data_IF_376164316326
#
_entry.id   IF_376164316326
#
_cell.length_a   1.000
_cell.length_b   1.000
_cell.length_c   1.000
_cell.angle_alpha   90.00
_cell.angle_beta   90.00
_cell.angle_gamma   90.00
#
_symmetry.space_group_name_H-M   'P 1'
#
loop_
_entity.id
_entity.type
_entity.pdbx_description
1 polymer ?
#
# COMPACT_ATOMS: atom_id res chain seq x y z
N UNK A 1 -3.62 28.66 -51.34
CA UNK A 1 -3.21 26.99 -51.03
C UNK A 1 -1.30 27.01 -51.07
N UNK A 2 -0.81 27.12 -49.70
CA UNK A 2 0.91 27.62 -49.38
C UNK A 2 1.40 26.04 -49.83
N UNK A 3 2.13 26.14 -50.66
CA UNK A 3 3.55 25.36 -50.76
C UNK A 3 3.99 25.26 -49.76
N UNK A 4 4.51 23.56 -49.43
CA UNK A 4 5.16 23.25 -48.31
C UNK A 4 6.57 23.97 -48.59
N UNK A 5 6.92 24.93 -47.89
CA UNK A 5 8.58 25.12 -47.68
C UNK A 5 9.48 24.63 -47.83
N UNK A 6 10.57 24.13 -48.38
CA UNK A 6 11.68 23.50 -48.81
C UNK A 6 12.74 23.15 -47.74
N UNK A 7 12.25 22.06 -46.73
CA UNK A 7 13.40 21.29 -45.59
C UNK A 7 14.44 21.31 -45.98
N UNK A 8 15.50 22.58 -44.75
CA UNK A 8 16.69 22.90 -44.57
C UNK A 8 17.64 21.94 -44.02
N UNK A 9 18.69 21.27 -44.94
CA UNK A 9 19.38 20.76 -44.41
C UNK A 9 19.89 19.53 -42.80
N UNK A 10 19.53 20.78 -42.05
CA UNK A 10 19.79 20.50 -40.83
C UNK A 10 18.12 19.95 -40.41
N UNK A 11 17.17 20.25 -40.82
CA UNK A 11 15.95 19.37 -40.63
C UNK A 11 15.60 18.17 -41.02
N UNK A 12 16.40 17.68 -42.48
CA UNK A 12 16.05 16.42 -42.70
C UNK A 12 16.92 15.28 -41.79
N UNK A 13 18.55 16.16 -41.34
CA UNK A 13 19.03 15.44 -40.87
C UNK A 13 18.65 14.84 -38.89
N UNK A 14 17.28 15.59 -38.56
CA UNK A 14 16.97 15.25 -37.81
C UNK A 14 15.42 14.23 -37.76
N UNK A 15 14.95 14.81 -38.65
CA UNK A 15 13.83 13.63 -39.35
C UNK A 15 14.40 12.03 -39.24
N UNK A 16 15.42 12.03 -39.81
CA UNK A 16 16.43 10.82 -40.00
C UNK A 16 16.81 10.33 -39.64
N UNK A 17 17.20 10.78 -38.16
CA UNK A 17 17.33 10.92 -36.81
C UNK A 17 16.42 10.10 -35.62
N UNK A 18 15.46 11.34 -36.23
CA UNK A 18 13.92 10.63 -35.56
C UNK A 18 13.21 9.33 -35.84
N UNK A 19 13.20 8.68 -36.98
CA UNK A 19 12.86 7.73 -37.62
C UNK A 19 13.61 6.41 -36.74
N UNK A 20 15.25 6.68 -37.18
CA UNK A 20 16.26 5.71 -36.65
C UNK A 20 15.92 5.43 -35.23
N UNK A 21 15.88 6.19 -34.44
CA UNK A 21 15.61 6.21 -32.98
C UNK A 21 14.22 5.24 -33.03
N UNK A 22 12.60 5.59 -33.52
CA UNK A 22 11.63 4.90 -33.23
C UNK A 22 11.76 3.35 -33.67
N UNK A 23 12.95 3.15 -34.69
CA UNK A 23 12.62 1.77 -34.96
C UNK A 23 13.49 1.36 -34.40
N UNK A 24 14.83 1.61 -33.35
CA UNK A 24 15.37 0.91 -32.67
C UNK A 24 14.72 1.12 -31.04
N UNK A 25 13.78 1.57 -30.66
CA UNK A 25 12.96 1.79 -29.36
C UNK A 25 11.90 0.68 -29.77
N UNK A 26 11.77 0.26 -30.89
CA UNK A 26 10.28 -0.43 -31.35
C UNK A 26 10.99 -2.26 -31.49
N UNK A 27 11.99 -2.08 -31.96
CA UNK A 27 12.79 -3.24 -32.34
C UNK A 27 13.11 -3.94 -30.80
N UNK A 28 13.89 -3.05 -29.38
CA UNK A 28 13.93 -2.61 -28.20
C UNK A 28 12.62 -3.83 -27.58
N UNK A 29 11.63 -3.18 -28.08
CA UNK A 29 9.88 -3.53 -27.13
C UNK A 29 9.91 -4.63 -27.11
N UNK A 30 9.95 -5.25 -28.86
CA UNK A 30 10.31 -6.66 -29.45
C UNK A 30 10.83 -7.51 -28.75
N UNK A 31 12.27 -7.63 -28.29
CA UNK A 31 12.84 -8.18 -27.90
C UNK A 31 12.61 -8.05 -26.06
N UNK A 32 11.98 -7.68 -25.89
CA UNK A 32 11.82 -7.11 -24.26
C UNK A 32 10.33 -8.28 -24.12
N UNK A 33 9.69 -8.36 -24.87
CA UNK A 33 8.64 -9.22 -25.21
C UNK A 33 8.83 -11.10 -25.44
N UNK A 34 9.94 -10.93 -25.73
CA UNK A 34 10.70 -12.51 -25.76
C UNK A 34 11.62 -12.68 -24.79
N UNK A 35 12.45 -11.92 -24.50
CA UNK A 35 13.35 -11.53 -23.76
C UNK A 35 13.31 -10.74 -22.28
N UNK A 36 12.33 -11.08 -21.19
CA UNK A 36 12.37 -9.94 -20.11
C UNK A 36 13.48 -9.39 -19.41
N UNK A 37 15.04 -9.36 -20.05
CA UNK A 37 16.14 -8.91 -19.54
C UNK A 37 16.49 -8.12 -19.95
N UNK A 38 16.69 -6.69 -19.83
CA UNK A 38 17.08 -5.56 -20.13
C UNK A 38 18.80 -5.61 -21.15
N UNK A 39 19.25 -6.06 -20.16
CA UNK A 39 20.45 -6.32 -20.80
C UNK A 39 20.38 -7.41 -22.34
N UNK A 40 19.89 -8.19 -22.45
CA UNK A 40 20.27 -9.12 -23.20
C UNK A 40 18.50 -8.18 -24.40
N UNK A 41 18.22 -7.66 -24.00
CA UNK A 41 16.98 -6.81 -25.03
C UNK A 41 18.19 -5.96 -25.62
N UNK A 42 18.80 -5.35 -24.98
CA UNK A 42 19.74 -4.06 -25.17
C UNK A 42 20.62 -4.77 -26.33
N UNK A 43 21.41 -5.90 -25.74
CA UNK A 43 22.39 -6.59 -27.16
C UNK A 43 22.11 -7.04 -28.27
N UNK A 44 20.41 -7.02 -28.38
CA UNK A 44 19.67 -8.46 -29.70
C UNK A 44 19.03 -7.00 -30.12
N UNK A 45 18.99 -5.67 -29.84
CA UNK A 45 18.30 -4.35 -30.50
C UNK A 45 19.76 -3.18 -30.89
N UNK A 46 20.94 -3.93 -30.67
CA UNK A 46 21.76 -2.83 -30.94
C UNK A 46 21.70 -1.26 -30.02
N UNK A 47 21.15 -1.54 -28.91
CA UNK A 47 21.10 -0.41 -28.28
C UNK A 47 21.62 -0.42 -26.69
N UNK A 48 22.47 0.46 -26.02
CA UNK A 48 22.66 0.88 -25.09
C UNK A 48 21.91 0.87 -23.62
N UNK A 49 22.65 0.11 -22.73
CA UNK A 49 21.87 0.47 -21.72
C UNK A 49 21.37 1.81 -21.13
N UNK A 50 22.34 2.67 -21.01
CA UNK A 50 21.90 4.39 -20.88
C UNK A 50 21.36 4.67 -21.69
N UNK A 51 20.99 4.35 -22.93
CA UNK A 51 19.98 4.83 -23.89
C UNK A 51 18.79 4.03 -23.52
N UNK A 52 18.43 3.23 -23.12
CA UNK A 52 17.52 2.54 -22.99
C UNK A 52 16.81 3.69 -21.57
N UNK A 53 17.91 4.07 -20.57
CA UNK A 53 17.46 4.60 -19.39
C UNK A 53 16.82 6.07 -19.63
N UNK A 54 17.89 6.40 -20.62
CA UNK A 54 17.34 7.73 -21.21
C UNK A 54 16.05 7.58 -21.78
N UNK A 55 15.72 7.00 -22.37
CA UNK A 55 14.34 7.20 -23.23
C UNK A 55 12.88 6.54 -22.17
N UNK A 56 13.38 6.00 -21.19
CA UNK A 56 12.85 5.89 -20.26
C UNK A 56 12.40 7.26 -19.47
N UNK A 57 13.17 7.55 -19.00
CA UNK A 57 13.26 9.19 -18.42
C UNK A 57 12.35 10.19 -19.38
N UNK A 58 12.95 10.50 -20.25
CA UNK A 58 12.42 11.51 -21.47
C UNK A 58 11.11 11.39 -22.06
N UNK A 59 10.45 9.92 -21.97
CA UNK A 59 9.39 9.54 -23.00
C UNK A 59 8.32 8.66 -22.00
N UNK A 60 7.84 9.27 -21.14
CA UNK A 60 6.36 8.52 -20.27
C UNK A 60 5.84 6.99 -21.08
N UNK A 61 5.74 7.55 -22.42
CA UNK A 61 5.04 6.48 -23.21
C UNK A 61 5.31 5.43 -23.48
N UNK A 62 6.85 5.26 -24.03
CA UNK A 62 7.91 4.36 -23.82
C UNK A 62 8.16 3.66 -22.78
N UNK A 63 7.72 4.46 -21.70
CA UNK A 63 8.44 3.86 -20.30
C UNK A 63 6.95 2.93 -20.33
N UNK A 64 5.79 3.07 -20.41
CA UNK A 64 4.42 2.47 -19.95
C UNK A 64 4.84 0.94 -21.15
N UNK A 65 4.79 0.98 -22.22
CA UNK A 65 5.37 0.56 -22.84
C UNK A 65 6.19 -1.18 -22.76
N UNK A 66 7.16 -0.02 -22.29
CA UNK A 66 8.48 -1.52 -22.10
C UNK A 66 8.03 -1.95 -20.43
N UNK A 67 7.23 -1.36 -19.36
CA UNK A 67 6.83 -2.37 -18.53
C UNK A 67 5.94 -3.33 -19.10
N UNK A 68 5.22 -3.14 -20.13
CA UNK A 68 3.93 -3.83 -20.17
C UNK A 68 4.47 -5.42 -21.20
N UNK A 69 5.62 -4.66 -22.24
CA UNK A 69 6.43 -5.29 -22.83
C UNK A 69 7.28 -6.09 -21.69
N UNK A 70 7.52 -5.76 -20.45
CA UNK A 70 8.58 -6.80 -19.46
C UNK A 70 7.36 -7.79 -18.95
N UNK A 71 6.16 -7.57 -18.43
CA UNK A 71 5.56 -8.22 -17.85
C UNK A 71 5.08 -9.05 -18.58
N UNK A 72 4.49 -8.71 -19.93
CA UNK A 72 4.21 -9.67 -21.31
C UNK A 72 5.18 -11.12 -21.51
N UNK A 73 6.59 -10.98 -21.43
CA UNK A 73 7.70 -11.46 -21.59
C UNK A 73 8.17 -12.17 -20.26
N UNK A 74 7.62 -11.86 -19.44
CA UNK A 74 7.66 -12.42 -17.86
C UNK A 74 6.57 -13.73 -18.06
N UNK A 75 5.12 -13.21 -18.47
CA UNK A 75 4.21 -14.38 -18.77
C UNK A 75 4.83 -15.44 -19.71
N UNK A 76 5.49 -15.05 -20.90
CA UNK A 76 5.66 -15.74 -22.23
C UNK A 76 7.02 -16.96 -21.23
N UNK A 77 7.79 -16.45 -20.49
CA UNK A 77 8.48 -17.43 -20.20
C UNK A 77 7.69 -18.41 -19.05
N UNK A 78 7.27 -17.92 -18.28
CA UNK A 78 6.44 -18.66 -17.16
C UNK A 78 6.24 -20.23 -18.03
N UNK A 79 4.91 -19.84 -19.54
CA UNK A 79 4.07 -20.72 -20.12
C UNK A 79 5.32 -21.62 -20.63
N UNK A 80 6.50 -21.14 -20.97
CA UNK A 80 7.79 -21.96 -21.29
C UNK A 80 8.41 -22.66 -20.34
N UNK A 81 8.33 -22.38 -19.24
CA UNK A 81 8.60 -22.66 -18.20
C UNK A 81 7.88 -24.53 -17.70
N UNK A 82 6.59 -23.61 -17.32
CA UNK A 82 5.63 -24.81 -17.26
C UNK A 82 5.68 -25.77 -18.11
N UNK A 83 5.95 -25.66 -19.85
CA UNK A 83 5.93 -26.70 -20.47
C UNK A 83 7.31 -27.50 -20.82
N UNK A 84 8.53 -27.18 -20.24
CA UNK A 84 9.65 -27.67 -19.24
C UNK A 84 9.52 -28.82 -18.68
N UNK A 85 9.07 -28.21 -17.23
CA UNK A 85 8.39 -28.67 -16.44
C UNK A 85 7.75 -29.70 -16.37
N UNK A 86 6.60 -29.73 -17.26
CA UNK A 86 5.47 -30.86 -17.64
C UNK A 86 6.64 -31.92 -18.67
N UNK A 87 7.61 -31.55 -19.60
CA UNK A 87 8.76 -32.73 -19.98
C UNK A 87 9.57 -33.25 -19.10
N UNK A 88 10.24 -32.69 -17.82
CA UNK A 88 11.13 -32.79 -17.45
C UNK A 88 10.17 -34.06 -16.65
N UNK A 89 8.92 -33.91 -15.82
CA UNK A 89 8.03 -34.92 -15.49
C UNK A 89 8.32 -36.35 -15.95
N UNK A 90 7.55 -36.14 -17.42
CA UNK A 90 7.73 -37.07 -17.95
C UNK A 90 8.95 -37.98 -18.61
N UNK A 91 9.84 -36.92 -18.44
CA UNK A 91 11.07 -38.25 -18.43
C UNK A 91 11.79 -38.39 -17.45
N UNK A 92 11.05 -38.43 -15.89
CA UNK A 92 11.40 -38.87 -14.89
C UNK A 92 11.89 -38.35 -13.91
N UNK A 93 12.65 -36.84 -14.18
CA UNK A 93 12.78 -36.28 -13.38
C UNK A 93 12.60 -35.66 -11.77
N UNK A 94 13.19 -36.46 -10.62
CA UNK A 94 12.37 -36.60 -9.56
C UNK A 94 12.31 -35.04 -8.82
N UNK A 95 13.16 -34.12 -8.94
CA UNK A 95 13.00 -32.73 -8.80
C UNK A 95 11.69 -31.82 -9.23
N UNK A 96 11.87 -31.92 -10.19
CA UNK A 96 10.49 -31.53 -10.86
C UNK A 96 9.04 -32.05 -10.39
N UNK A 97 8.93 -33.59 -10.42
CA UNK A 97 7.82 -33.99 -9.52
C UNK A 97 7.60 -33.57 -8.33
N UNK A 98 8.86 -33.62 -7.54
CA UNK A 98 8.68 -32.96 -6.41
C UNK A 98 8.22 -32.03 -6.20
N UNK A 99 8.49 -30.99 -6.51
CA UNK A 99 7.99 -29.90 -6.79
C UNK A 99 7.14 -29.60 -7.50
N UNK A 100 6.35 -29.80 -8.28
CA UNK A 100 4.97 -30.15 -8.81
C UNK A 100 3.88 -30.60 -7.66
N UNK A 101 3.99 -31.93 -6.93
CA UNK A 101 3.63 -32.23 -5.69
C UNK A 101 3.38 -31.40 -4.83
N UNK A 102 4.72 -30.66 -4.55
CA UNK A 102 4.92 -29.79 -3.06
C UNK A 102 3.99 -28.71 -3.32
N UNK A 103 3.87 -28.33 -4.27
CA UNK A 103 2.76 -27.04 -4.78
C UNK A 103 1.15 -27.24 -5.22
N UNK A 104 1.21 -28.32 -5.76
CA UNK A 104 -0.30 -28.58 -6.78
C UNK A 104 -1.07 -29.71 -5.37
N UNK A 105 -0.43 -30.28 -4.38
CA UNK A 105 -1.01 -31.21 -3.42
C UNK A 105 -0.99 -31.13 -2.42
N UNK A 106 -1.71 -30.62 -1.52
CA UNK A 106 -2.32 -30.31 -0.26
C UNK A 106 -1.19 -31.21 0.83
N UNK A 107 -1.58 -32.45 0.96
CA UNK A 107 -0.98 -33.31 1.30
C UNK A 107 1.11 -33.40 1.11
N UNK A 108 1.53 -32.73 0.41
CA UNK A 108 2.81 -32.60 0.09
C UNK A 108 3.69 -31.12 0.63
N UNK A 109 2.30 -30.33 1.05
CA UNK A 109 3.12 -29.10 1.26
C UNK A 109 3.74 -28.96 2.67
N UNK A 110 4.45 -27.88 2.41
CA UNK A 110 5.70 -28.11 4.18
C UNK A 110 4.75 -27.89 5.10
N UNK A 111 4.67 -28.34 6.01
CA UNK A 111 3.95 -28.39 7.76
C UNK A 111 4.94 -27.20 8.26
N UNK A 112 4.75 -25.95 8.03
CA UNK A 112 5.15 -24.70 8.87
C UNK A 112 4.52 -25.07 10.47
N UNK A 113 5.13 -25.69 11.30
CA UNK A 113 4.62 -25.39 13.10
C UNK A 113 5.44 -24.11 13.28
N UNK A 114 4.51 -22.98 13.69
CA UNK A 114 4.88 -21.98 14.56
C UNK A 114 4.57 -22.11 15.73
N UNK A 115 5.89 -21.79 16.64
CA UNK A 115 5.93 -21.88 18.21
C UNK A 115 6.32 -20.44 18.30
N UNK A 116 5.33 -19.77 19.04
CA UNK A 116 5.02 -18.24 19.58
C UNK A 116 5.62 -18.40 20.75
N UNK A 117 6.84 -18.48 21.24
CA UNK A 117 7.48 -17.53 22.91
C UNK A 117 6.68 -15.72 22.58
N UNK A 118 5.77 -15.08 23.16
CA UNK A 118 5.88 -13.91 24.10
C UNK A 118 6.13 -13.44 25.20
N UNK A 119 7.57 -13.78 25.14
CA UNK A 119 7.71 -13.23 26.50
C UNK A 119 7.61 -11.58 26.28
N UNK A 120 6.97 -11.29 26.86
CA UNK A 120 6.68 -9.25 27.52
C UNK A 120 7.65 -9.27 28.47
N UNK A 121 8.74 -8.34 27.90
CA UNK A 121 9.70 -8.04 29.63
C UNK A 121 9.06 -6.66 29.37
N UNK A 122 7.85 -6.60 30.38
CA UNK A 122 7.06 -5.59 30.93
C UNK A 122 8.24 -4.08 31.70
N UNK A 123 8.93 -2.96 30.90
CA UNK A 123 9.53 -1.68 31.69
C UNK A 123 8.15 -0.86 32.80
N UNK A 124 8.58 -0.99 33.87
CA UNK A 124 7.68 -0.86 34.98
C UNK A 124 6.57 0.86 34.68
N UNK A 125 7.56 1.48 33.66
CA UNK A 125 6.65 2.80 33.71
C UNK A 125 5.41 2.97 32.90
N UNK A 126 5.50 2.23 31.29
CA UNK A 126 4.39 1.75 30.88
C UNK A 126 3.32 0.81 30.68
N UNK A 127 3.93 -0.20 32.28
CA UNK A 127 2.99 -1.39 32.75
C UNK A 127 1.90 -1.36 32.88
N UNK A 128 1.48 0.12 33.63
CA UNK A 128 -0.16 -0.01 34.13
C UNK A 128 -0.90 0.36 33.19
N UNK A 129 -0.89 1.09 31.80
CA UNK A 129 -1.12 1.71 30.46
C UNK A 129 -1.00 0.25 29.85
N UNK A 130 -0.71 -0.67 29.70
CA UNK A 130 -0.24 -2.07 28.40
C UNK A 130 -1.39 -2.92 29.17
N UNK A 131 -1.54 -3.48 30.82
CA UNK A 131 -1.88 -3.90 31.18
C UNK A 131 -3.29 -3.82 31.12
N UNK A 132 -4.01 -2.13 31.36
CA UNK A 132 -5.15 -1.39 31.12
C UNK A 132 -5.63 -2.29 29.84
N UNK A 133 -4.88 -1.72 28.39
CA UNK A 133 -5.22 -1.99 26.91
C UNK A 133 -5.58 -3.29 27.24
N UNK A 134 -4.66 -4.25 27.30
CA UNK A 134 -4.97 -5.31 27.48
C UNK A 134 -5.97 -6.16 27.66
N UNK A 135 -6.40 -5.93 29.10
CA UNK A 135 -7.88 -5.53 29.82
C UNK A 135 -8.77 -5.56 28.79
N UNK A 136 -8.72 -4.27 28.39
CA UNK A 136 -10.35 -3.80 27.36
C UNK A 136 -10.05 -4.29 26.52
N UNK A 137 -8.89 -5.09 25.82
CA UNK A 137 -8.93 -5.78 24.38
C UNK A 137 -9.50 -7.68 24.51
N UNK A 138 -10.02 -7.67 25.58
CA UNK A 138 -9.74 -9.06 26.18
C UNK A 138 -8.68 -10.22 26.20
N UNK A 139 -7.68 -9.67 26.06
CA UNK A 139 -6.41 -10.53 26.15
C UNK A 139 -5.79 -11.24 27.77
N UNK A 140 -6.90 -10.74 28.51
CA UNK A 140 -6.84 -11.51 29.89
C UNK A 140 -5.69 -12.85 30.15
N UNK A 141 -5.50 -13.95 28.98
CA UNK A 141 -4.50 -14.94 28.83
C UNK A 141 -3.28 -14.15 29.36
N UNK A 142 -2.60 -13.85 28.45
CA UNK A 142 -1.62 -13.04 28.46
C UNK A 142 -1.30 -12.53 29.69
N UNK A 143 -2.12 -11.81 30.69
CA UNK A 143 -2.11 -11.43 31.90
C UNK A 143 -1.30 -12.62 32.90
N UNK A 144 -2.24 -13.62 33.03
CA UNK A 144 -2.03 -14.32 33.84
C UNK A 144 -0.64 -15.37 33.81
N UNK A 145 -0.08 -15.25 32.01
CA UNK A 145 0.83 -16.35 31.97
C UNK A 145 2.34 -15.59 32.35
N UNK A 146 1.89 -14.30 32.83
CA UNK A 146 3.01 -13.07 33.30
C UNK A 146 3.21 -13.02 35.03
N UNK A 147 1.99 -13.47 35.51
CA UNK A 147 1.84 -13.76 36.89
C UNK A 147 1.44 -12.41 37.34
N UNK A 148 0.02 -11.92 36.82
CA UNK A 148 -0.68 -10.68 37.48
C UNK A 148 -1.73 -11.30 37.13
N UNK A 149 -2.78 -11.22 38.53
CA UNK A 149 -3.92 -11.73 38.57
C UNK A 149 -5.07 -10.91 38.02
N UNK A 150 -6.06 -10.61 37.73
CA UNK A 150 -7.02 -9.56 36.61
C UNK A 150 -7.78 -9.16 37.98
N UNK A 151 -7.94 -10.18 38.65
CA UNK A 151 -8.96 -9.74 40.13
C UNK A 151 -8.36 -9.08 41.09
N UNK A 152 -7.38 -9.64 41.24
CA UNK A 152 -6.36 -8.64 42.30
C UNK A 152 -6.45 -6.92 41.73
N UNK A 153 -5.56 -6.60 40.73
CA UNK A 153 -6.09 -5.67 40.00
C UNK A 153 -6.87 -4.64 39.99
N UNK A 154 -8.62 -5.31 40.26
CA UNK A 154 -9.74 -4.67 39.90
C UNK A 154 -9.77 -3.99 41.01
N UNK A 155 -9.78 -5.07 42.33
CA UNK A 155 -9.75 -4.70 43.55
C UNK A 155 -8.93 -3.47 44.03
N UNK A 156 -7.75 -3.89 43.93
CA UNK A 156 -6.69 -2.51 44.25
C UNK A 156 -7.37 -0.97 43.78
N UNK A 157 -7.69 -1.13 42.42
CA UNK A 157 -8.36 0.46 41.65
C UNK A 157 -9.31 0.62 42.52
N UNK A 158 -10.43 -0.12 42.98
CA UNK A 158 -11.56 -0.06 43.95
C UNK A 158 -11.39 0.67 44.94
N UNK A 159 -10.41 0.09 45.70
CA UNK A 159 -9.59 0.58 46.91
C UNK A 159 -9.14 2.12 47.24
N UNK A 160 -8.57 2.19 46.23
CA UNK A 160 -8.03 3.25 45.71
C UNK A 160 -8.88 4.92 45.31
N UNK A 161 -10.21 4.39 44.67
CA UNK A 161 -11.10 5.01 43.82
C UNK A 161 -12.29 5.27 45.85
N UNK A 162 -12.05 4.41 45.97
CA UNK A 162 -12.93 4.27 47.58
C UNK A 162 -12.42 5.31 48.85
N UNK A 163 -11.39 4.99 48.85
CA UNK A 163 -10.26 5.99 49.47
C UNK A 163 -10.03 7.39 49.11
N UNK A 164 -9.99 7.45 47.87
CA UNK A 164 -10.03 8.80 47.13
C UNK A 164 -11.50 9.53 47.72
N UNK A 165 -12.58 9.07 47.26
CA UNK A 165 -13.71 9.34 47.58
C UNK A 165 -13.76 9.97 48.82
N UNK A 166 -13.62 8.87 50.08
CA UNK A 166 -13.56 9.19 51.70
C UNK A 166 -12.41 10.67 51.45
N UNK A 167 -11.45 10.76 51.11
CA UNK A 167 -10.54 11.40 51.79
C UNK A 167 -11.47 13.35 51.30
N UNK A 168 -11.63 12.88 49.57
CA UNK A 168 -12.86 13.86 49.11
C UNK A 168 -14.33 14.11 50.03
N UNK A 169 -14.94 13.47 50.72
CA UNK A 169 -16.43 13.22 51.38
C UNK A 169 -15.93 14.09 52.70
N UNK A 170 -14.67 13.92 53.15
CA UNK A 170 -13.75 14.54 54.68
C UNK A 170 -13.69 15.66 54.27
N UNK A 171 -13.32 16.46 53.15
CA UNK A 171 -12.67 17.59 53.00
C UNK A 171 -14.06 19.12 53.00
N UNK A 172 -15.01 17.62 51.90
CA UNK A 172 -16.56 18.38 51.97
C UNK A 172 -17.23 18.24 53.13
N UNK A 173 -17.18 17.44 54.05
CA UNK A 173 -17.99 17.38 55.17
C UNK A 173 -17.41 18.60 56.62
N UNK A 174 -16.23 19.01 56.11
CA UNK A 174 -15.97 20.17 57.09
C UNK A 174 -15.71 22.10 56.22
N UNK A 175 -16.75 21.74 55.71
CA UNK A 175 -17.14 23.21 55.02
C UNK A 175 -18.60 23.65 55.97
N UNK A 176 -18.31 24.90 56.98
CA UNK A 176 -19.41 25.43 57.28
C UNK A 176 -21.03 26.30 56.40
N UNK A 177 -22.19 24.95 56.69
CA UNK A 177 -23.22 25.59 56.27
C UNK A 177 -23.19 27.20 55.90
N UNK A 178 -23.16 28.16 54.92
CA UNK A 178 -23.79 29.37 54.66
C UNK A 178 -24.91 29.69 54.46
N UNK A 179 -25.47 30.31 55.29
CA UNK A 179 -27.34 30.49 55.19
C UNK A 179 -27.70 31.19 54.01
N UNK A 180 -28.23 30.91 53.27
CA UNK A 180 -29.46 31.38 52.21
C UNK A 180 -28.85 32.93 52.15
N UNK A 181 -27.67 33.27 50.72
CA UNK A 181 -27.61 34.75 50.04
C UNK A 181 -28.36 34.27 48.99
N UNK A 182 -30.00 35.25 48.76
CA UNK A 182 -30.10 34.80 47.37
C UNK A 182 -29.01 35.53 46.60
N UNK A 183 -28.70 35.21 45.82
CA UNK A 183 -27.99 35.82 44.60
C UNK A 183 -28.55 35.89 43.61
N UNK A 184 -29.91 37.21 43.48
CA UNK A 184 -30.80 37.55 42.41
C UNK A 184 -29.49 37.44 40.79
N UNK A 185 -29.63 36.79 40.10
CA UNK A 185 -29.39 36.51 38.93
C UNK A 185 -30.17 37.75 37.68
N UNK A 186 -28.61 38.85 37.06
CA UNK A 186 -29.17 39.85 36.53
C UNK A 186 -30.10 39.61 34.95
N UNK A 187 -30.73 39.80 34.92
CA UNK A 187 -31.45 39.41 33.41
C UNK A 187 -31.03 39.74 32.33
N UNK A 188 -30.35 38.57 31.64
CA UNK A 188 -29.70 38.58 30.73
C UNK A 188 -30.32 39.75 29.72
N UNK A 189 -29.02 40.43 29.02
CA UNK A 189 -28.96 41.62 27.85
C UNK A 189 -27.70 41.63 27.14
N UNK A 190 -27.60 41.32 25.98
CA UNK A 190 -27.06 41.69 24.26
C UNK A 190 -25.73 41.36 24.42
N UNK A 191 -25.13 41.36 23.39
CA UNK A 191 -24.62 39.94 22.76
C UNK A 191 -23.26 40.31 22.34
N UNK A 192 -22.39 38.75 22.01
CA UNK A 192 -21.17 38.57 21.80
C UNK A 192 -20.86 39.20 20.37
N UNK A 193 -20.61 40.44 20.29
CA UNK A 193 -19.78 40.59 18.61
C UNK A 193 -18.50 40.92 18.74
N UNK A 194 -18.56 40.12 17.92
CA UNK A 194 -17.14 39.81 16.97
C UNK A 194 -15.63 40.18 17.59
N UNK A 195 -14.82 39.27 18.19
CA UNK A 195 -13.26 39.32 17.94
C UNK A 195 -12.84 38.30 16.89
N UNK A 196 -12.09 38.64 16.35
CA UNK A 196 -11.43 38.60 14.75
C UNK A 196 -11.53 36.56 14.52
N UNK A 197 -11.98 36.25 13.35
CA UNK A 197 -11.54 34.95 13.12
C UNK A 197 -9.92 34.49 13.05
N UNK A 198 -9.49 33.62 13.57
CA UNK A 198 -8.30 32.96 13.53
C UNK A 198 -8.49 32.50 12.33
N UNK A 199 -7.07 32.66 10.99
CA UNK A 199 -7.43 32.31 9.96
C UNK A 199 -7.64 31.27 9.05
N UNK A 200 -8.00 30.89 7.92
CA UNK A 200 -8.36 29.79 7.35
C UNK A 200 -7.02 29.21 6.80
N UNK A 201 -7.40 27.67 7.64
CA UNK A 201 -6.08 26.70 7.17
C UNK A 201 -6.48 26.46 5.65
N UNK A 202 -5.33 26.69 4.54
CA UNK A 202 -5.32 26.16 3.16
C UNK A 202 -5.88 24.68 3.41
N UNK A 203 -6.79 24.45 2.60
CA UNK A 203 -6.95 23.32 1.93
C UNK A 203 -5.94 22.94 0.39
N UNK A 204 -5.57 21.95 0.53
CA UNK A 204 -4.36 21.41 -0.77
C UNK A 204 -5.85 21.32 -1.64
N UNK A 205 -5.50 21.60 -2.75
CA UNK A 205 -6.45 21.90 -4.13
C UNK A 205 -6.46 19.70 -4.43
N UNK A 206 -7.50 19.45 -4.42
CA UNK A 206 -7.84 17.77 -5.10
C UNK A 206 -7.97 18.67 -6.65
N UNK A 207 -7.02 17.86 -7.52
CA UNK A 207 -6.93 17.75 -8.92
C UNK A 207 -7.75 17.09 -9.46
N UNK A 208 -8.81 16.81 -10.17
CA UNK A 208 -9.95 16.05 -10.73
C UNK A 208 -9.01 15.01 -11.45
N UNK A 209 -9.66 13.74 -11.29
CA UNK A 209 -9.26 12.60 -12.21
C UNK A 209 -10.13 12.69 -13.18
N UNK A 210 -9.41 11.98 -14.26
CA UNK A 210 -10.50 11.15 -15.63
C UNK A 210 -11.34 10.21 -14.59
N UNK A 211 -12.54 10.36 -15.64
CA UNK A 211 -13.47 9.27 -14.45
C UNK A 211 -12.84 7.73 -15.51
N UNK A 212 -12.72 7.19 -14.63
CA UNK A 212 -12.11 5.65 -15.03
C UNK A 212 -13.60 4.56 -15.79
N UNK A 213 -14.65 5.11 -15.69
CA UNK A 213 -16.08 4.81 -16.35
C UNK A 213 -16.03 5.35 -17.78
N UNK A 214 -15.21 6.00 -18.31
CA UNK A 214 -15.36 6.38 -19.45
C UNK A 214 -14.65 5.76 -20.72
N UNK A 215 -13.09 5.45 -19.58
CA UNK A 215 -12.08 4.64 -20.53
C UNK A 215 -12.79 2.91 -20.93
N UNK A 216 -13.25 2.39 -19.76
CA UNK A 216 -14.36 0.61 -19.76
C UNK A 216 -15.19 1.19 -20.83
N UNK A 217 -15.92 2.10 -21.40
CA UNK A 217 -16.88 2.02 -22.34
C UNK A 217 -16.06 2.18 -23.55
N UNK A 218 -15.09 2.55 -24.00
CA UNK A 218 -14.29 2.70 -25.68
C UNK A 218 -13.63 1.58 -25.24
N UNK A 219 -13.43 0.54 -24.57
CA UNK A 219 -13.35 -0.78 -24.40
C UNK A 219 -14.19 -1.84 -24.83
N UNK A 220 -15.20 -1.69 -25.50
CA UNK A 220 -16.70 -2.55 -25.52
C UNK A 220 -16.64 -2.29 -26.78
N UNK A 221 -15.33 -2.19 -28.20
CA UNK A 221 -15.37 -2.87 -29.15
C UNK A 221 -14.38 -3.92 -29.36
N UNK A 222 -14.62 -4.93 -28.83
CA UNK A 222 -13.68 -6.24 -29.21
C UNK A 222 -14.67 -7.31 -28.42
N UNK A 223 -16.15 -7.01 -28.18
CA UNK A 223 -17.12 -8.22 -28.23
C UNK A 223 -17.52 -8.18 -29.27
N UNK A 224 -17.22 -8.71 -30.29
CA UNK A 224 -17.30 -9.77 -31.66
C UNK A 224 -16.32 -10.17 -32.53
N UNK A 225 -15.43 -10.54 -31.51
CA UNK A 225 -14.45 -11.60 -32.02
C UNK A 225 -14.70 -13.48 -31.14
N UNK A 226 -15.91 -13.58 -30.42
CA UNK A 226 -16.20 -14.55 -29.64
C UNK A 226 -17.76 -14.97 -29.44
N UNK A 227 -18.54 -14.27 -30.52
CA UNK A 227 -19.88 -14.76 -31.15
C UNK A 227 -19.67 -14.88 -32.40
N UNK A 228 -19.56 -16.55 -32.95
CA UNK A 228 -19.21 -16.86 -33.91
C UNK A 228 -19.42 -18.42 -33.92
N UNK A 229 -19.67 -19.06 -33.81
CA UNK A 229 -20.51 -20.41 -34.26
C UNK A 229 -21.39 -21.15 -32.84
#
# INVERSE_FOLDING_TARGET
MSSPRPKNKTEKRLETLAVKTRAQKQAFLEQLLKYPIVQVACEKSGVGRSTYYAWRKDDKEFAKLADIAMRSGELFINDMAESRLIQNIQNGHTTSIIFWLKNHHGGYNDRIVHEHEHSLELVDEDRKAIVKALMNIGLGNVLKNNGINPEQWHEKQRLEKEGHMRRVNEVIGSAPEKKDTVFKIPPLSRPLVAGEPSAPVKKRPVKKGININEYSKNNRIRKRLFEGK
#
